data_IF_407633770036
#
_entry.id   IF_407633770036
#
_cell.length_a   1.000
_cell.length_b   1.000
_cell.length_c   1.000
_cell.angle_alpha   90.00
_cell.angle_beta   90.00
_cell.angle_gamma   90.00
#
_symmetry.space_group_name_H-M   'P 1'
#
loop_
_entity.id
_entity.type
_entity.pdbx_description
1 polymer ?
#
# COMPACT_ATOMS: atom_id res chain seq x y z
N UNK A 1 -1.21 22.65 -5.25
CA UNK A 1 -1.76 21.30 -5.79
C UNK A 1 -0.52 20.19 -5.06
N UNK A 2 -1.41 18.91 -4.26
CA UNK A 2 -0.47 18.09 -3.55
C UNK A 2 -0.41 17.51 -4.75
N UNK A 3 1.00 17.04 -5.24
CA UNK A 3 1.60 16.44 -5.84
C UNK A 3 2.56 15.20 -5.24
N UNK A 4 2.52 13.89 -5.35
CA UNK A 4 3.74 12.62 -5.31
C UNK A 4 5.16 13.46 -5.73
N UNK A 5 6.37 13.13 -4.92
CA UNK A 5 7.48 13.23 -5.28
C UNK A 5 8.30 12.00 -4.82
N UNK A 6 9.48 12.29 -5.30
CA UNK A 6 10.37 11.08 -4.83
C UNK A 6 11.28 11.71 -4.00
N UNK A 7 11.66 11.47 -2.49
CA UNK A 7 12.17 11.47 -1.72
C UNK A 7 13.48 10.80 -1.89
N UNK A 8 14.74 11.66 -2.13
CA UNK A 8 16.20 11.07 -1.77
C UNK A 8 16.58 10.62 -0.36
N UNK A 9 17.11 10.00 0.13
CA UNK A 9 17.64 9.42 1.59
C UNK A 9 17.92 10.27 2.90
N UNK A 10 18.53 11.15 2.54
CA UNK A 10 17.93 12.61 3.33
C UNK A 10 16.82 13.33 3.98
N UNK A 11 16.11 13.39 2.29
CA UNK A 11 14.78 13.75 2.93
C UNK A 11 13.71 12.78 3.82
N UNK A 12 13.78 11.41 3.42
CA UNK A 12 13.44 10.52 3.77
C UNK A 12 13.68 10.50 5.31
N UNK A 13 14.72 10.42 5.52
CA UNK A 13 15.55 10.03 7.01
C UNK A 13 14.66 11.57 7.80
N UNK A 14 14.95 12.81 7.18
CA UNK A 14 14.89 13.96 7.84
C UNK A 14 13.28 14.56 8.22
N UNK A 15 12.75 13.98 6.99
CA UNK A 15 10.92 14.17 7.28
C UNK A 15 9.85 13.37 7.65
N UNK A 16 10.67 11.90 7.23
CA UNK A 16 9.81 11.06 7.57
C UNK A 16 10.24 10.01 8.67
N UNK A 17 11.77 10.44 9.12
CA UNK A 17 11.91 9.98 10.46
C UNK A 17 12.62 7.98 9.65
N UNK A 18 12.61 7.48 8.74
CA UNK A 18 12.97 6.44 8.01
C UNK A 18 14.93 6.43 8.88
N UNK A 19 15.01 5.50 9.47
CA UNK A 19 16.24 4.95 9.18
C UNK A 19 17.67 5.18 8.20
N UNK A 20 18.34 5.90 8.44
CA UNK A 20 19.42 5.67 7.23
C UNK A 20 19.90 5.12 6.29
N UNK A 21 19.97 3.56 7.49
CA UNK A 21 19.97 2.09 6.40
C UNK A 21 19.04 1.88 5.63
N UNK A 22 17.93 1.95 5.69
CA UNK A 22 16.39 1.63 5.36
C UNK A 22 16.45 2.78 4.40
N UNK A 23 17.03 4.05 4.31
CA UNK A 23 16.89 5.54 3.25
C UNK A 23 17.59 4.92 2.23
N UNK A 24 18.81 4.37 2.08
CA UNK A 24 20.02 4.52 1.91
C UNK A 24 19.92 3.34 0.87
N UNK A 25 19.26 2.04 1.27
CA UNK A 25 19.08 0.84 0.76
C UNK A 25 18.97 0.98 -0.52
N UNK A 26 19.42 1.07 -1.88
CA UNK A 26 18.94 0.68 -2.84
C UNK A 26 17.90 0.16 -3.75
N UNK A 27 17.34 -0.66 -3.24
CA UNK A 27 15.92 -1.45 -3.32
C UNK A 27 15.02 -0.66 -2.75
N UNK A 28 15.21 0.27 -2.29
CA UNK A 28 13.94 0.76 -1.53
C UNK A 28 13.58 2.67 -2.49
N UNK A 29 12.15 2.77 -2.40
CA UNK A 29 12.27 3.90 -3.17
C UNK A 29 11.00 4.46 -2.30
N UNK A 30 11.17 6.17 -2.09
CA UNK A 30 10.17 6.37 -1.19
C UNK A 30 9.66 7.48 -1.86
N UNK A 31 8.07 7.90 -1.71
CA UNK A 31 7.53 9.02 -2.34
C UNK A 31 6.47 9.49 -1.62
N UNK A 32 6.76 11.03 -1.01
CA UNK A 32 5.92 11.74 0.10
C UNK A 32 4.84 12.76 -0.83
N UNK A 33 4.63 13.45 0.03
CA UNK A 33 3.89 14.84 -0.63
C UNK A 33 4.58 15.99 -0.04
N UNK A 34 4.47 17.14 -0.71
CA UNK A 34 5.55 18.43 -1.04
C UNK A 34 5.24 19.13 0.38
N UNK A 35 4.54 18.97 1.25
CA UNK A 35 4.19 19.64 2.31
C UNK A 35 4.35 19.20 3.60
N UNK A 36 5.31 20.00 4.01
CA UNK A 36 5.35 19.50 5.78
C UNK A 36 4.47 20.62 6.35
N UNK A 37 3.11 20.42 7.35
CA UNK A 37 2.51 21.59 8.24
C UNK A 37 3.06 20.96 9.08
N UNK A 38 3.77 21.77 10.30
CA UNK A 38 3.40 21.78 11.23
C UNK A 38 2.34 23.00 11.99
N UNK A 39 1.37 23.16 10.65
CA UNK A 39 0.07 23.96 10.43
C UNK A 39 -1.12 23.06 10.50
N UNK A 40 -1.17 21.34 10.30
CA UNK A 40 -1.88 20.71 9.99
C UNK A 40 -2.06 19.04 10.44
N UNK A 41 -2.33 19.16 11.81
CA UNK A 41 -2.89 17.56 12.38
C UNK A 41 -3.29 16.79 11.56
N UNK A 42 -2.57 16.43 10.25
CA UNK A 42 -3.08 15.19 9.53
C UNK A 42 -2.15 14.28 8.99
N UNK A 43 -2.70 12.86 9.10
CA UNK A 43 -1.50 11.84 8.96
C UNK A 43 -0.74 12.27 7.45
N UNK A 44 0.07 11.66 7.46
CA UNK A 44 1.38 11.47 6.92
C UNK A 44 1.32 10.51 5.23
N UNK A 45 1.13 10.47 4.77
CA UNK A 45 1.44 9.19 3.84
C UNK A 45 2.30 9.48 3.08
N UNK A 46 3.16 8.32 3.25
CA UNK A 46 4.11 7.47 2.63
C UNK A 46 4.34 6.37 2.05
N UNK A 47 4.74 6.21 0.48
CA UNK A 47 4.49 4.93 -0.09
C UNK A 47 5.95 4.83 -0.38
N UNK A 48 6.05 3.81 -0.24
CA UNK A 48 7.49 2.67 -0.12
C UNK A 48 7.23 1.52 -0.99
N UNK A 49 8.58 1.17 -2.36
CA UNK A 49 9.00 0.65 -3.36
C UNK A 49 9.38 -0.42 -2.78
N UNK A 50 9.50 -1.58 -2.66
CA UNK A 50 10.87 -2.44 -2.56
C UNK A 50 10.67 -3.41 -3.27
N UNK A 51 12.42 -3.86 -3.65
CA UNK A 51 12.87 -5.32 -4.35
C UNK A 51 13.09 -6.38 -2.73
N UNK A 52 12.81 -7.11 -3.15
CA UNK A 52 13.63 -8.19 -1.99
C UNK A 52 13.91 -9.77 -2.81
N UNK A 53 15.40 -9.96 -2.43
CA UNK A 53 16.31 -10.63 -2.82
C UNK A 53 14.87 -12.57 -3.03
N UNK A 54 14.04 -12.41 -2.14
CA UNK A 54 13.56 -13.35 -1.83
C UNK A 54 12.24 -13.33 -3.04
N UNK A 55 11.54 -12.42 -3.48
CA UNK A 55 11.01 -12.71 -4.63
C UNK A 55 11.02 -11.05 -6.01
N UNK A 56 12.33 -11.77 -6.42
CA UNK A 56 12.94 -10.96 -7.34
C UNK A 56 12.74 -10.52 -8.44
N UNK A 57 11.28 -11.46 -8.70
CA UNK A 57 10.00 -10.85 -9.59
C UNK A 57 9.12 -9.87 -9.05
N UNK A 58 8.28 -10.12 -7.93
CA UNK A 58 7.66 -8.84 -7.44
C UNK A 58 8.49 -7.71 -6.80
N UNK A 59 8.05 -6.55 -7.04
CA UNK A 59 7.78 -5.44 -6.12
C UNK A 59 6.54 -5.29 -4.99
N UNK A 60 7.19 -4.59 -3.89
CA UNK A 60 6.10 -5.02 -2.81
C UNK A 60 5.92 -3.25 -2.93
N UNK A 61 4.77 -3.27 -2.88
CA UNK A 61 4.20 -1.73 -2.61
C UNK A 61 3.49 -1.28 -1.56
N UNK A 62 3.94 -0.54 -0.15
CA UNK A 62 3.49 -0.33 0.97
C UNK A 62 3.07 0.92 1.07
N UNK A 63 1.96 0.98 1.42
CA UNK A 63 1.20 2.11 1.82
C UNK A 63 1.61 2.40 3.46
N UNK A 64 1.68 3.51 3.93
CA UNK A 64 2.18 4.05 5.36
C UNK A 64 0.82 5.56 5.34
N UNK A 65 0.38 5.54 5.95
CA UNK A 65 -0.41 6.71 6.85
C UNK A 65 0.28 6.87 8.01
N UNK A 66 1.30 7.70 8.08
CA UNK A 66 1.99 7.99 9.91
C UNK A 66 1.57 9.19 10.31
N UNK A 67 0.75 9.01 11.92
CA UNK A 67 0.20 10.17 12.67
C UNK A 67 1.21 10.70 12.78
N UNK A 68 0.83 11.87 13.07
CA UNK A 68 1.55 13.42 13.12
C UNK A 68 2.21 13.12 14.73
N UNK A 69 1.63 12.87 15.92
CA UNK A 69 1.63 12.26 16.64
C UNK A 69 3.30 11.50 16.92
N UNK A 70 3.26 10.28 15.87
CA UNK A 70 4.21 9.32 15.74
C UNK A 70 5.81 10.00 15.52
N UNK A 71 5.56 11.34 14.46
CA UNK A 71 6.48 12.21 14.24
C UNK A 71 6.93 12.96 14.99
N UNK A 72 5.85 13.42 16.19
CA UNK A 72 6.31 14.70 16.75
C UNK A 72 6.57 13.82 18.62
N UNK A 73 6.17 12.07 18.62
CA UNK A 73 6.89 11.98 20.10
C UNK A 73 7.73 12.06 20.73
N UNK A 74 8.63 12.69 20.03
CA UNK A 74 10.48 12.42 20.31
C UNK A 74 10.83 13.92 20.62
N UNK A 75 11.13 13.64 21.89
CA UNK A 75 11.46 15.15 23.15
C UNK A 75 12.31 15.66 22.05
N UNK A 76 13.04 17.63 22.95
CA UNK A 76 13.70 18.30 22.37
C UNK A 76 15.44 18.18 22.12
N UNK A 77 15.46 16.52 22.38
CA UNK A 77 16.91 16.45 22.28
C UNK A 77 17.41 15.45 21.58
N UNK A 78 16.09 15.01 20.59
CA UNK A 78 16.61 14.62 19.41
C UNK A 78 17.33 12.99 19.10
N UNK A 79 17.64 12.10 19.98
CA UNK A 79 18.03 11.22 20.24
C UNK A 79 16.93 9.75 19.93
N UNK A 80 17.36 9.44 18.93
CA UNK A 80 16.38 8.43 18.79
C UNK A 80 17.57 7.40 17.73
N UNK A 81 18.05 6.80 18.82
CA UNK A 81 18.83 5.50 18.43
C UNK A 81 17.58 4.64 18.16
N UNK A 82 17.13 3.98 17.33
CA UNK A 82 16.41 2.76 16.72
C UNK A 82 14.51 3.06 16.65
N UNK A 83 13.95 4.41 16.41
CA UNK A 83 12.46 4.32 15.85
C UNK A 83 12.90 4.50 14.55
N UNK A 84 11.67 3.31 13.67
CA UNK A 84 11.46 3.07 12.34
C UNK A 84 9.68 2.98 12.34
N UNK A 85 9.32 4.19 11.64
CA UNK A 85 8.03 4.65 11.21
C UNK A 85 7.28 3.35 10.85
N UNK A 86 8.08 3.14 9.77
CA UNK A 86 7.68 1.46 9.19
C UNK A 86 6.83 0.38 9.59
N UNK A 87 7.89 0.37 10.89
CA UNK A 87 7.48 -0.89 12.14
C UNK A 87 6.66 -0.65 12.57
N UNK A 88 6.17 0.75 12.96
CA UNK A 88 4.81 1.40 14.38
C UNK A 88 3.91 1.42 13.19
N UNK A 89 3.68 1.32 11.54
CA UNK A 89 2.45 1.13 11.05
C UNK A 89 2.51 0.12 10.27
N UNK A 90 2.68 -1.44 11.07
CA UNK A 90 2.77 -2.93 10.43
C UNK A 90 1.35 -3.41 10.29
N UNK A 91 -0.06 -2.53 11.18
CA UNK A 91 -1.29 -2.87 11.53
C UNK A 91 -2.10 -2.46 10.20
N UNK A 92 -2.94 -2.65 9.87
CA UNK A 92 -4.33 -1.71 9.02
C UNK A 92 -4.24 -0.56 8.20
N UNK A 93 -3.30 -1.12 7.05
CA UNK A 93 -2.69 0.08 6.37
C UNK A 93 -3.75 0.34 5.62
N UNK A 94 -4.36 1.61 5.67
CA UNK A 94 -5.16 2.02 4.81
C UNK A 94 -4.67 3.85 4.36
N UNK A 95 -5.04 4.09 2.93
CA UNK A 95 -4.81 5.08 1.94
C UNK A 95 -6.01 5.57 1.45
N UNK A 96 -6.50 6.89 2.55
CA UNK A 96 -7.26 7.94 1.48
C UNK A 96 -6.72 9.13 1.03
N UNK A 97 -7.12 8.83 -0.23
CA UNK A 97 -6.23 9.64 -1.16
C UNK A 97 -7.41 10.68 -1.57
N UNK A 98 -7.34 12.14 -1.70
CA UNK A 98 -8.00 12.93 -2.79
C UNK A 98 -8.07 12.39 -4.19
N UNK A 99 -8.76 12.99 -5.17
CA UNK A 99 -8.62 12.53 -6.17
C UNK A 99 -7.29 12.87 -6.83
N UNK A 100 -6.69 14.55 -7.21
CA UNK A 100 -5.70 14.65 -7.39
C UNK A 100 -4.34 13.85 -7.02
N UNK A 101 -4.44 13.21 -5.76
CA UNK A 101 -3.00 12.44 -5.07
C UNK A 101 -3.06 11.55 -5.49
N UNK A 102 -4.59 11.07 -5.70
CA UNK A 102 -4.69 9.51 -6.73
C UNK A 102 -4.33 9.60 -7.93
N UNK A 103 -4.67 10.25 -8.81
CA UNK A 103 -4.12 10.90 -10.18
C UNK A 103 -2.55 11.08 -10.29
N UNK A 104 -2.09 11.72 -9.29
CA UNK A 104 -0.52 11.69 -8.67
C UNK A 104 -0.08 9.95 -8.82
N UNK A 105 -0.85 9.20 -7.94
CA UNK A 105 -0.22 8.04 -7.68
C UNK A 105 -0.15 7.03 -8.82
N UNK A 106 -1.36 7.33 -9.55
CA UNK A 106 -1.00 6.16 -10.75
C UNK A 106 0.03 7.03 -11.59
N UNK A 107 0.66 7.97 -11.89
CA UNK A 107 1.36 8.71 -13.03
C UNK A 107 2.60 7.74 -12.38
N UNK A 108 2.72 7.96 -11.06
CA UNK A 108 3.64 7.52 -10.27
C UNK A 108 4.23 5.99 -10.71
N UNK A 109 3.36 5.61 -10.57
CA UNK A 109 3.05 3.77 -10.49
C UNK A 109 3.52 3.68 -12.40
N UNK A 110 2.76 4.43 -13.29
CA UNK A 110 3.19 4.10 -14.56
C UNK A 110 4.70 4.27 -14.47
N UNK A 111 5.36 5.69 -14.27
CA UNK A 111 6.88 5.56 -14.47
C UNK A 111 7.46 5.25 -13.90
N UNK A 112 7.17 3.64 -13.06
CA UNK A 112 7.86 3.05 -12.18
C UNK A 112 7.83 1.96 -13.30
N UNK A 113 7.32 1.38 -14.34
CA UNK A 113 7.52 0.45 -14.96
C UNK A 113 8.92 -0.69 -15.03
N UNK A 114 10.32 0.09 -15.10
CA UNK A 114 11.20 -0.37 -15.53
C UNK A 114 11.93 -1.07 -14.01
N UNK A 115 11.20 -0.51 -12.95
CA UNK A 115 11.66 -1.30 -11.66
C UNK A 115 11.34 -2.69 -11.58
N UNK A 116 10.52 -2.96 -12.46
CA UNK A 116 9.64 -4.30 -12.78
C UNK A 116 10.42 -5.29 -13.35
N UNK A 117 10.96 -6.44 -13.23
CA UNK A 117 11.47 -7.40 -14.07
C UNK A 117 9.96 -8.34 -14.89
N UNK A 118 10.30 -7.71 -16.31
CA UNK A 118 9.37 -8.57 -17.15
C UNK A 118 9.54 -9.71 -17.10
N UNK A 119 8.39 -10.67 -16.10
CA UNK A 119 8.88 -12.18 -16.01
C UNK A 119 7.70 -12.67 -17.34
N UNK A 120 8.50 -12.94 -18.39
CA UNK A 120 7.52 -13.86 -19.55
C UNK A 120 7.47 -15.07 -19.16
N UNK A 121 6.70 -15.15 -17.77
CA UNK A 121 6.09 -16.58 -17.33
C UNK A 121 5.02 -16.81 -18.04
N UNK A 122 4.82 -17.90 -19.20
CA UNK A 122 3.79 -17.85 -19.81
C UNK A 122 2.95 -19.28 -18.85
N UNK A 123 2.75 -18.45 -17.39
CA UNK A 123 1.65 -19.61 -17.00
C UNK A 123 0.60 -18.71 -15.90
N UNK A 124 -0.79 -19.48 -16.54
CA UNK A 124 -1.99 -19.15 -16.24
C UNK A 124 -2.14 -18.48 -14.54
N UNK A 125 -0.90 -18.94 -13.98
CA UNK A 125 -1.41 -18.79 -12.29
C UNK A 125 -0.61 -17.28 -12.16
N UNK A 126 -0.30 -16.24 -12.96
CA UNK A 126 -0.01 -14.90 -12.52
C UNK A 126 -0.84 -14.26 -11.48
N UNK A 127 -0.73 -13.59 -10.39
CA UNK A 127 -1.72 -13.27 -9.52
C UNK A 127 -2.36 -11.94 -9.98
N UNK A 128 -3.81 -12.09 -10.61
CA UNK A 128 -4.33 -11.47 -11.19
C UNK A 128 -5.25 -10.55 -9.96
N UNK A 129 -5.44 -9.00 -10.01
CA UNK A 129 -7.07 -8.43 -9.42
C UNK A 129 -8.07 -9.11 -9.65
N UNK A 130 -9.30 -9.59 -9.00
CA UNK A 130 -10.58 -10.18 -9.90
C UNK A 130 -11.51 -9.13 -9.16
N UNK A 131 -12.47 -9.03 -9.85
CA UNK A 131 -13.56 -8.11 -8.91
C UNK A 131 -14.17 -9.10 -8.05
N UNK A 132 -14.66 -8.66 -7.00
CA UNK A 132 -15.53 -9.65 -5.83
C UNK A 132 -16.75 -9.06 -5.96
N UNK A 133 -17.48 -10.78 -6.60
CA UNK A 133 -18.61 -10.64 -6.51
C UNK A 133 -19.48 -10.41 -5.10
N UNK A 134 -20.60 -9.59 -4.69
CA UNK A 134 -21.32 -9.77 -3.51
C UNK A 134 -21.77 -10.96 -2.77
N UNK A 135 -22.00 -12.33 -3.10
CA UNK A 135 -21.81 -13.34 -2.64
C UNK A 135 -20.66 -14.09 -2.32
N UNK A 136 -19.27 -13.56 -2.25
CA UNK A 136 -17.90 -13.18 -1.71
C UNK A 136 -17.42 -13.06 -0.76
N UNK A 137 -17.93 -11.46 -0.43
CA UNK A 137 -17.84 -10.45 0.30
C UNK A 137 -17.41 -10.89 2.00
N UNK A 138 -18.46 -11.65 2.19
CA UNK A 138 -18.76 -12.39 3.74
C UNK A 138 -17.76 -13.62 3.76
N UNK A 139 -17.34 -13.83 2.50
CA UNK A 139 -16.38 -15.05 3.06
C UNK A 139 -15.05 -14.97 3.15
N UNK A 140 -14.42 -13.73 2.64
CA UNK A 140 -13.02 -12.78 3.19
C UNK A 140 -13.50 -11.73 4.65
N UNK A 141 -14.64 -12.25 4.74
CA UNK A 141 -15.15 -11.24 6.05
C UNK A 141 -14.89 -9.88 6.03
N UNK A 142 -15.42 -9.48 5.20
CA UNK A 142 -15.49 -8.17 4.64
C UNK A 142 -16.93 -7.65 5.12
N UNK A 143 -17.34 -6.54 5.94
CA UNK A 143 -18.53 -5.93 6.19
C UNK A 143 -18.55 -4.58 5.93
N UNK A 144 -19.31 -4.92 5.23
CA UNK A 144 -20.29 -3.03 4.89
C UNK A 144 -20.52 -2.49 5.33
N UNK A 145 -20.89 -2.57 6.71
CA UNK A 145 -20.93 -1.19 7.99
C UNK A 145 -19.83 -0.84 8.54
N UNK A 146 -18.43 -1.18 7.88
CA UNK A 146 -17.45 -0.51 8.07
C UNK A 146 -16.85 0.89 7.23
N UNK A 147 -17.68 0.95 6.25
CA UNK A 147 -17.76 2.29 5.66
C UNK A 147 -19.64 2.34 5.10
N UNK A 148 -19.98 2.92 6.30
CA UNK A 148 -21.63 3.54 6.21
C UNK A 148 -22.15 4.49 4.90
N UNK A 149 -22.76 3.97 4.05
CA UNK A 149 -22.95 5.20 2.84
C UNK A 149 -22.56 5.46 1.89
N UNK A 150 -21.08 4.26 1.65
CA UNK A 150 -20.69 4.44 0.83
C UNK A 150 -20.32 3.10 -0.22
N UNK A 151 -20.75 3.97 -1.69
CA UNK A 151 -20.47 2.23 -2.33
C UNK A 151 -19.04 1.80 -2.78
N UNK A 152 -19.24 0.43 -2.52
CA UNK A 152 -17.90 0.23 -2.62
C UNK A 152 -17.66 -1.19 -3.59
N UNK A 153 -16.25 -1.39 -4.12
CA UNK A 153 -15.77 -1.77 -4.98
C UNK A 153 -14.50 -2.46 -4.40
N UNK A 154 -15.16 -4.17 -4.49
CA UNK A 154 -13.67 -5.08 -3.96
C UNK A 154 -13.19 -5.60 -4.91
N UNK A 155 -11.40 -5.77 -4.87
CA UNK A 155 -10.63 -6.54 -5.50
C UNK A 155 -10.45 -7.70 -4.75
N UNK A 156 -9.74 -8.56 -5.33
CA UNK A 156 -9.04 -9.59 -4.76
C UNK A 156 -7.96 -10.18 -5.81
N UNK A 157 -7.00 -10.52 -4.96
CA UNK A 157 -5.65 -10.99 -5.63
C UNK A 157 -5.03 -12.08 -4.84
N UNK A 158 -4.72 -13.02 -5.47
CA UNK A 158 -4.51 -14.47 -4.34
C UNK A 158 -3.09 -14.44 -4.65
N UNK A 159 -2.14 -14.39 -4.00
CA UNK A 159 -0.91 -14.95 -3.93
C UNK A 159 -0.32 -16.11 -3.80
N UNK A 160 0.11 -17.04 -4.65
CA UNK A 160 0.79 -18.30 -4.59
C UNK A 160 2.05 -18.35 -3.98
N UNK A 161 2.23 -19.41 -3.45
CA UNK A 161 3.47 -19.47 -2.80
C UNK A 161 4.52 -20.05 -3.51
N UNK A 162 4.22 -20.06 -4.98
CA UNK A 162 5.76 -20.69 -5.88
C UNK A 162 6.40 -19.59 -5.92
N UNK A 163 6.23 -18.04 -5.01
CA UNK A 163 6.51 -16.42 -5.67
C UNK A 163 7.81 -16.85 -4.19
N UNK A 164 7.19 -17.49 -2.95
CA UNK A 164 8.21 -17.87 -1.63
C UNK A 164 7.07 -18.68 -0.74
N UNK A 165 8.18 -19.41 0.16
CA UNK A 165 6.94 -20.22 1.04
C UNK A 165 6.23 -19.05 2.26
N UNK A 166 6.43 -17.96 2.01
CA UNK A 166 5.90 -17.04 3.04
C UNK A 166 4.62 -16.36 2.72
N UNK A 167 4.37 -16.71 1.39
CA UNK A 167 3.10 -15.92 0.74
C UNK A 167 2.12 -16.88 0.05
N UNK A 168 0.88 -17.53 0.85
CA UNK A 168 -0.25 -17.34 0.46
C UNK A 168 -0.95 -16.17 1.17
N UNK A 169 -1.03 -15.41 0.50
CA UNK A 169 -1.49 -14.39 1.17
C UNK A 169 -2.61 -13.87 -0.21
N UNK A 170 -3.43 -13.03 0.60
CA UNK A 170 -5.03 -12.16 -0.08
C UNK A 170 -4.71 -10.94 0.11
N UNK A 171 -4.15 -10.55 -1.06
CA UNK A 171 -4.65 -8.31 -1.15
C UNK A 171 -6.05 -8.42 -1.60
N UNK A 172 -6.60 -7.61 -0.38
CA UNK A 172 -8.24 -7.13 -0.86
C UNK A 172 -7.68 -5.47 -1.56
N UNK A 173 -8.73 -4.77 -2.18
CA UNK A 173 -8.53 -3.18 -2.50
C UNK A 173 -10.75 -3.49 -2.53
N UNK A 174 -10.28 -2.12 -1.75
CA UNK A 174 -11.91 -1.67 -1.42
C UNK A 174 -11.23 -0.30 -2.04
N UNK A 175 -12.45 0.27 -2.72
CA UNK A 175 -12.10 1.67 -3.90
C UNK A 175 -14.13 1.94 -3.40
N UNK A 176 -13.91 3.14 -2.61
CA UNK A 176 -15.38 4.10 -2.23
C UNK A 176 -15.44 5.10 -3.21
N UNK A 177 -16.45 5.72 -2.89
CA UNK A 177 -17.29 6.86 -3.93
C UNK A 177 -16.35 8.28 -4.00
N UNK A 178 -15.56 8.39 -2.78
CA UNK A 178 -14.83 9.24 -2.64
C UNK A 178 -13.43 9.17 -2.92
N UNK A 179 -13.09 8.10 -3.38
CA UNK A 179 -12.27 8.13 -3.78
C UNK A 179 -10.56 7.07 -2.81
N UNK A 180 -11.03 7.18 -1.79
CA UNK A 180 -10.51 6.16 -0.78
C UNK A 180 -9.78 4.42 -1.19
N UNK A 181 -8.50 4.56 -0.66
CA UNK A 181 -8.24 3.22 -1.53
C UNK A 181 -7.53 2.99 0.22
N UNK A 182 -8.55 1.27 0.12
CA UNK A 182 -7.91 0.62 1.17
C UNK A 182 -7.41 -0.72 0.84
N UNK A 183 -6.03 -0.69 1.24
CA UNK A 183 -5.40 -2.26 0.85
C UNK A 183 -5.06 -2.99 2.45
N UNK A 184 -5.51 -4.22 2.47
CA UNK A 184 -5.98 -5.40 3.24
C UNK A 184 -5.12 -6.38 2.81
N UNK A 185 -3.55 -6.89 3.13
CA UNK A 185 -3.03 -8.17 2.55
C UNK A 185 -2.53 -8.92 3.82
N UNK A 186 -3.19 -9.87 3.96
CA UNK A 186 -3.01 -10.94 4.87
C UNK A 186 -2.73 -12.54 4.81
N UNK A 187 -2.82 -13.55 5.40
CA UNK A 187 -2.07 -14.65 5.37
C UNK A 187 -3.75 -15.73 5.07
N UNK A 188 -3.80 -16.00 4.16
CA UNK A 188 -5.03 -17.18 3.59
C UNK A 188 -5.97 -17.77 4.67
N UNK A 189 -4.48 -17.98 5.74
CA UNK A 189 -4.66 -19.44 6.26
C UNK A 189 -5.64 -18.54 7.63
N UNK A 190 -5.64 -17.38 7.62
CA UNK A 190 -6.03 -16.29 9.12
C UNK A 190 -7.79 -16.18 8.72
N UNK A 191 -7.71 -17.02 7.56
CA UNK A 191 -9.73 -16.62 7.13
C UNK A 191 -10.63 -17.91 8.10
N UNK A 192 -9.26 -18.49 8.45
CA UNK A 192 -10.04 -19.85 9.21
C UNK A 192 -10.44 -19.53 10.96
N UNK A 193 -9.66 -18.72 11.62
CA UNK A 193 -9.67 -17.74 12.75
C UNK A 193 -11.29 -17.13 12.65
N UNK A 194 -12.14 -17.20 13.41
CA UNK A 194 -13.51 -16.44 13.36
C UNK A 194 -13.39 -15.42 14.31
N UNK A 195 -12.43 -14.67 14.57
CA UNK A 195 -12.14 -13.72 15.25
C UNK A 195 -11.30 -12.69 14.71
N UNK A 196 -10.79 -12.96 13.19
CA UNK A 196 -10.13 -12.25 12.52
C UNK A 196 -10.71 -11.24 11.31
N UNK A 197 -10.08 -9.95 11.66
CA UNK A 197 -10.73 -9.30 10.96
C UNK A 197 -9.78 -8.46 10.26
N UNK A 198 -9.95 -8.67 8.76
CA UNK A 198 -8.83 -7.87 7.77
C UNK A 198 -8.36 -6.58 7.90
N UNK A 199 -9.22 -5.72 8.43
CA UNK A 199 -9.48 -4.30 8.31
C UNK A 199 -7.91 -4.31 10.04
N UNK A 200 -8.18 -5.11 11.04
CA UNK A 200 -7.31 -4.62 12.01
C UNK A 200 -6.00 -5.34 12.03
N UNK A 201 -6.00 -6.41 11.51
CA UNK A 201 -4.62 -7.62 10.92
C UNK A 201 -4.05 -7.55 9.22
N UNK A 202 -4.76 -6.44 9.05
CA UNK A 202 -4.09 -6.67 7.76
C UNK A 202 -2.24 -5.84 7.67
N UNK A 203 -1.48 -6.15 6.65
CA UNK A 203 -0.51 -5.69 6.71
C UNK A 203 -0.75 -4.65 5.94
N UNK A 204 0.24 -3.14 5.44
CA UNK A 204 0.12 -2.66 4.69
C UNK A 204 0.51 -2.71 3.31
N UNK A 205 0.97 -3.76 2.41
CA UNK A 205 1.58 -4.25 1.42
C UNK A 205 0.92 -4.90 0.38
N UNK A 206 0.91 -4.03 -0.38
CA UNK A 206 0.94 -5.06 -2.44
C UNK A 206 2.03 -5.56 -2.64
N UNK A 207 2.07 -7.17 -3.12
CA UNK A 207 2.78 -7.66 -3.99
C UNK A 207 2.67 -7.47 -5.18
N UNK A 208 2.93 -6.82 -5.96
CA UNK A 208 2.97 -6.43 -7.26
C UNK A 208 3.97 -7.17 -8.43
N UNK A 209 3.58 -8.23 -9.49
CA UNK A 209 4.45 -8.22 -10.66
C UNK A 209 4.39 -6.86 -11.51
N UNK A 210 5.00 -6.69 -12.45
CA UNK A 210 4.66 -6.09 -14.01
C UNK A 210 3.31 -6.07 -14.15
N UNK A 211 2.59 -7.71 -14.25
CA UNK A 211 1.02 -7.76 -14.52
C UNK A 211 0.47 -6.83 -13.33
N UNK A 212 0.56 -7.96 -12.55
CA UNK A 212 -0.08 -7.20 -11.48
C UNK A 212 -0.23 -5.07 -11.01
N UNK A 213 0.92 -4.55 -11.61
CA UNK A 213 1.08 -3.36 -11.77
C UNK A 213 0.23 -2.93 -12.25
N UNK A 214 0.33 -3.44 -13.86
CA UNK A 214 -0.45 -2.64 -15.11
C UNK A 214 -1.94 -2.40 -14.62
N UNK A 215 -2.29 -3.90 -13.59
CA UNK A 215 -3.99 -4.23 -13.55
C UNK A 215 -4.34 -3.49 -12.21
N UNK A 216 -3.53 -3.29 -11.40
CA UNK A 216 -3.28 -2.06 -10.29
C UNK A 216 -3.60 -0.80 -10.89
N UNK A 217 -3.25 -0.51 -11.97
CA UNK A 217 -2.83 0.98 -12.22
C UNK A 217 -4.32 1.23 -13.32
N UNK A 218 -4.60 -0.03 -14.08
CA UNK A 218 -6.03 0.31 -14.49
C UNK A 218 -6.93 0.35 -13.93
N UNK A 219 -7.21 -0.95 -12.51
CA UNK A 219 -7.93 -0.29 -11.90
C UNK A 219 -8.31 0.96 -11.34
N UNK A 220 -7.34 1.88 -11.10
CA UNK A 220 -6.85 2.87 -10.48
C UNK A 220 -7.71 4.11 -11.49
N UNK A 221 -6.99 3.58 -12.45
CA UNK A 221 -7.92 4.22 -13.66
C UNK A 221 -9.53 4.77 -14.30
N UNK A 222 -9.71 3.55 -13.80
CA UNK A 222 -11.51 2.69 -13.56
C UNK A 222 -12.27 3.67 -12.92
N UNK A 223 -11.53 3.71 -11.63
CA UNK A 223 -11.97 4.37 -10.39
C UNK A 223 -12.27 5.89 -10.60
N UNK A 224 -10.95 6.99 -11.44
CA UNK A 224 -10.92 7.61 -11.37
C UNK A 224 -12.17 8.19 -12.87
N UNK A 225 -12.21 6.99 -12.99
CA UNK A 225 -13.31 7.94 -14.35
C UNK A 225 -14.87 8.04 -13.84
N UNK A 226 -14.73 6.55 -12.92
CA UNK A 226 -16.24 6.88 -12.40
C UNK A 226 -16.50 7.99 -11.39
N UNK A 227 -15.28 8.61 -10.98
CA UNK A 227 -15.87 10.26 -9.81
C UNK A 227 -16.20 11.28 -10.98
N UNK A 228 -15.86 11.06 -11.95
CA UNK A 228 -15.58 12.34 -13.37
C UNK A 228 -17.30 12.32 -13.53
#
# INVERSE_FOLDING_TARGET
MKTWYKLGPEETTRLYRIPAEIANNPNNHFWGLTYHPEEFFADWPLIVLSTTAECPSAVILQFHTLPMELLHELGPNGELEDFNPLEATQEGGHLSLPLDQLQGLYNLLKAQKHLFVDIEAKTTDQPCFRLLRDDEIQFYRLYPEWFPGVQQTYYIQEIQPALSAAYNSISLLNIDSEMSIVVMTFAKDDLHDKSFTPLNRSLPQLYLTWSGLLEFVEILSQAMKSAS
#
